data_IF_660241810400
#
_entry.id   IF_660241810400
#
_cell.length_a   1.000
_cell.length_b   1.000
_cell.length_c   1.000
_cell.angle_alpha   90.00
_cell.angle_beta   90.00
_cell.angle_gamma   90.00
#
_symmetry.space_group_name_H-M   'P 1'
#
loop_
_entity.id
_entity.type
_entity.pdbx_description
1 polymer ?
#
# COMPACT_ATOMS: atom_id res chain seq x y z
N UNK A 1 -50.43 -82.86 -11.64
CA UNK A 1 -48.91 -83.37 -12.22
C UNK A 1 -48.32 -82.89 -13.14
N UNK A 2 -47.78 -82.47 -13.44
CA UNK A 2 -46.48 -82.52 -13.35
C UNK A 2 -45.24 -80.94 -12.89
N UNK A 3 -44.38 -81.19 -12.10
CA UNK A 3 -42.83 -81.42 -11.90
C UNK A 3 -42.96 -79.54 -12.37
N UNK A 4 -42.41 -78.75 -11.07
CA UNK A 4 -41.75 -77.53 -11.35
C UNK A 4 -40.63 -77.75 -11.28
N UNK A 5 -39.66 -77.43 -11.62
CA UNK A 5 -38.03 -77.17 -11.47
C UNK A 5 -38.02 -76.14 -11.24
N UNK A 6 -37.23 -75.66 -9.97
CA UNK A 6 -36.90 -74.35 -9.34
C UNK A 6 -35.45 -74.38 -9.93
N UNK A 7 -35.32 -73.43 -10.42
CA UNK A 7 -34.05 -72.78 -10.89
C UNK A 7 -33.27 -71.59 -9.97
N UNK A 8 -32.58 -72.45 -9.18
CA UNK A 8 -31.78 -71.27 -8.43
C UNK A 8 -30.31 -70.50 -8.69
N UNK A 9 -31.46 -69.34 -9.27
CA UNK A 9 -30.35 -68.27 -9.48
C UNK A 9 -29.33 -67.72 -8.56
N UNK A 10 -27.88 -67.63 -8.93
CA UNK A 10 -26.77 -67.12 -7.97
C UNK A 10 -26.80 -65.84 -8.08
N UNK A 11 -27.33 -64.71 -7.25
CA UNK A 11 -26.84 -63.61 -7.56
C UNK A 11 -25.50 -63.42 -6.89
N UNK A 12 -24.44 -62.87 -7.97
CA UNK A 12 -23.26 -62.47 -7.08
C UNK A 12 -23.47 -60.78 -6.55
N UNK A 13 -22.42 -60.96 -6.16
CA UNK A 13 -22.61 -59.33 -5.14
C UNK A 13 -21.80 -58.47 -6.18
N UNK A 14 -21.94 -57.82 -6.85
CA UNK A 14 -21.25 -56.50 -7.69
C UNK A 14 -20.81 -55.87 -6.27
N UNK A 15 -19.24 -55.69 -5.96
CA UNK A 15 -18.53 -54.79 -5.26
C UNK A 15 -17.88 -54.12 -5.87
N UNK A 16 -19.32 -52.86 -5.98
CA UNK A 16 -19.06 -51.01 -6.40
C UNK A 16 -17.64 -50.24 -5.67
N UNK A 17 -16.49 -50.98 -6.20
CA UNK A 17 -15.56 -50.32 -5.76
C UNK A 17 -15.62 -48.24 -6.08
N UNK A 18 -16.17 -47.88 -4.73
CA UNK A 18 -16.29 -46.25 -4.95
C UNK A 18 -15.14 -45.87 -4.75
N UNK A 19 -14.45 -45.34 -5.91
CA UNK A 19 -13.30 -44.47 -6.32
C UNK A 19 -13.42 -42.66 -5.69
N UNK A 20 -13.25 -42.98 -4.23
CA UNK A 20 -13.44 -40.96 -3.80
C UNK A 20 -12.28 -40.82 -4.33
N UNK A 21 -12.37 -40.17 -5.71
CA UNK A 21 -11.70 -38.66 -6.23
C UNK A 21 -11.68 -37.31 -5.16
N UNK A 22 -11.03 -38.03 -4.52
CA UNK A 22 -10.17 -36.87 -3.69
C UNK A 22 -10.22 -35.39 -4.71
N UNK A 23 -11.15 -34.66 -4.59
CA UNK A 23 -10.63 -32.86 -5.02
C UNK A 23 -9.71 -32.61 -4.07
N UNK A 24 -8.52 -32.84 -4.37
CA UNK A 24 -7.78 -31.70 -4.03
C UNK A 24 -8.08 -30.20 -4.50
N UNK A 25 -9.37 -29.88 -3.79
CA UNK A 25 -9.45 -27.92 -4.42
C UNK A 25 -7.85 -27.29 -3.59
N UNK A 26 -6.98 -27.29 -5.10
CA UNK A 26 -6.28 -26.24 -4.44
C UNK A 26 -7.00 -25.02 -4.30
N UNK A 27 -7.30 -24.67 -3.56
CA UNK A 27 -7.35 -23.30 -2.59
C UNK A 27 -6.52 -22.61 -2.71
N UNK A 28 -5.55 -22.21 -3.83
CA UNK A 28 -4.69 -20.94 -3.42
C UNK A 28 -5.07 -19.69 -3.05
N UNK A 29 -5.23 -20.14 -1.58
CA UNK A 29 -5.55 -18.67 -1.18
C UNK A 29 -3.82 -18.25 -0.82
N UNK A 30 -3.94 -16.49 -1.60
CA UNK A 30 -2.81 -15.94 -1.97
C UNK A 30 -2.34 -16.05 -0.63
N UNK A 31 -1.25 -16.83 0.11
CA UNK A 31 -0.45 -16.23 1.10
C UNK A 31 0.01 -15.23 1.06
N UNK A 32 1.06 -14.77 2.24
CA UNK A 32 2.08 -13.96 2.07
C UNK A 32 2.99 -14.44 1.06
N UNK A 33 3.36 -13.12 0.33
CA UNK A 33 4.17 -13.14 -1.08
C UNK A 33 5.61 -14.02 -0.61
N UNK A 34 6.10 -15.18 -1.11
CA UNK A 34 6.97 -16.58 -0.90
C UNK A 34 8.45 -15.53 -1.09
N UNK A 35 9.45 -15.90 -0.46
CA UNK A 35 10.92 -15.24 0.40
C UNK A 35 10.92 -15.42 -1.74
N UNK A 36 10.98 -15.88 -2.44
CA UNK A 36 11.23 -16.44 -3.64
C UNK A 36 11.08 -15.25 -4.99
N UNK A 37 9.57 -14.68 -4.67
CA UNK A 37 9.35 -13.90 -5.47
C UNK A 37 9.85 -12.07 -5.46
N UNK A 38 10.84 -12.36 -4.48
CA UNK A 38 11.39 -10.58 -3.56
C UNK A 38 12.06 -10.33 -4.57
N UNK A 39 12.71 -9.19 -4.44
CA UNK A 39 13.50 -8.77 -5.92
C UNK A 39 14.65 -8.95 -5.00
N UNK A 40 16.14 -9.27 -5.58
CA UNK A 40 17.04 -9.39 -5.12
C UNK A 40 17.74 -8.71 -4.01
N UNK A 41 17.70 -7.48 -4.34
CA UNK A 41 18.22 -5.80 -3.57
C UNK A 41 17.40 -5.92 -2.00
N UNK A 42 15.85 -7.04 -2.28
CA UNK A 42 14.90 -6.65 -1.16
C UNK A 42 15.89 -7.62 -0.12
N UNK A 43 15.80 -9.16 -0.77
CA UNK A 43 16.54 -10.71 0.14
C UNK A 43 17.79 -10.25 0.62
N UNK A 44 18.49 -9.69 -0.09
CA UNK A 44 20.37 -9.69 0.12
C UNK A 44 20.77 -8.45 1.10
N UNK A 45 19.53 -7.25 1.42
CA UNK A 45 19.87 -6.13 2.21
C UNK A 45 19.94 -6.45 3.58
N UNK A 46 19.81 -6.81 4.25
CA UNK A 46 21.02 -7.39 5.66
C UNK A 46 19.30 -6.56 6.35
N UNK A 47 18.12 -6.60 5.93
CA UNK A 47 17.05 -6.06 7.00
C UNK A 47 16.16 -6.36 6.48
N UNK A 48 14.83 -6.45 7.78
CA UNK A 48 14.12 -7.00 7.65
C UNK A 48 12.96 -7.08 6.30
N UNK A 49 12.27 -8.14 5.45
CA UNK A 49 11.54 -8.49 4.14
C UNK A 49 10.11 -7.87 4.57
N UNK A 50 9.22 -7.48 3.51
CA UNK A 50 7.84 -7.55 3.55
C UNK A 50 7.38 -8.06 4.27
N UNK A 51 7.35 -9.41 4.08
CA UNK A 51 6.58 -11.02 5.32
C UNK A 51 6.89 -10.40 6.74
N UNK A 52 8.46 -10.16 7.26
CA UNK A 52 8.70 -10.38 8.49
C UNK A 52 7.64 -8.86 9.43
N UNK A 53 6.72 -8.51 8.87
CA UNK A 53 6.24 -7.19 9.06
C UNK A 53 4.82 -8.06 9.32
N UNK A 54 3.89 -7.91 10.56
CA UNK A 54 2.69 -8.58 10.86
C UNK A 54 1.46 -7.90 9.77
N UNK A 55 1.41 -6.61 9.76
CA UNK A 55 0.47 -5.73 9.01
C UNK A 55 0.18 -5.63 7.55
N UNK A 56 -0.48 -6.16 6.75
CA UNK A 56 -0.43 -5.88 5.39
C UNK A 56 -1.58 -5.74 4.87
N UNK A 57 -1.28 -4.61 3.85
CA UNK A 57 -2.47 -3.60 3.21
C UNK A 57 -2.52 -3.86 1.55
N UNK A 58 -3.48 -3.12 1.39
CA UNK A 58 -3.53 -2.76 -0.59
C UNK A 58 -3.44 -1.27 -0.41
N UNK A 59 -2.86 -0.64 -1.45
CA UNK A 59 -3.59 0.36 -2.23
C UNK A 59 -4.47 0.42 -3.62
N UNK A 60 -5.38 1.01 -3.61
CA UNK A 60 -6.07 0.53 -5.04
C UNK A 60 -6.73 1.83 -5.41
N UNK A 61 -7.39 1.81 -6.68
CA UNK A 61 -7.75 3.00 -7.52
C UNK A 61 -8.85 2.07 -9.01
N UNK A 62 -9.06 3.30 -9.56
CA UNK A 62 -10.24 2.89 -10.56
C UNK A 62 -9.70 1.25 -11.46
N UNK A 63 -7.89 1.16 -11.55
CA UNK A 63 -7.58 0.48 -12.14
C UNK A 63 -7.52 -0.87 -11.63
N UNK A 64 -7.80 -1.53 -10.69
CA UNK A 64 -8.37 -2.82 -9.93
C UNK A 64 -9.69 -3.16 -10.37
N UNK A 65 -10.44 -2.10 -10.86
CA UNK A 65 -11.83 -2.97 -11.39
C UNK A 65 -12.71 -2.58 -10.33
N UNK A 66 -13.69 -3.97 -10.10
CA UNK A 66 -14.62 -4.23 -9.62
C UNK A 66 -13.99 -5.41 -8.50
N UNK A 67 -13.66 -4.76 -7.47
CA UNK A 67 -13.23 -5.95 -5.80
C UNK A 67 -14.69 -6.36 -5.17
N UNK A 68 -13.95 -7.67 -5.07
CA UNK A 68 -14.54 -7.85 -4.05
C UNK A 68 -14.03 -8.13 -2.58
N UNK A 69 -14.46 -7.29 -1.95
CA UNK A 69 -14.01 -6.84 -0.67
C UNK A 69 -14.28 -7.94 0.33
N UNK A 70 -15.35 -8.72 -0.10
CA UNK A 70 -15.49 -10.03 1.37
C UNK A 70 -14.23 -10.87 1.05
N UNK A 71 -14.04 -11.09 0.34
CA UNK A 71 -12.96 -12.15 -0.32
C UNK A 71 -11.24 -11.06 0.01
N UNK A 72 -10.91 -10.04 -0.32
CA UNK A 72 -9.97 -9.03 0.19
C UNK A 72 -9.80 -9.44 2.07
N UNK A 73 -10.90 -8.91 2.42
CA UNK A 73 -10.83 -9.09 3.95
C UNK A 73 -10.97 -10.54 4.07
N UNK A 74 -10.84 -11.66 3.97
CA UNK A 74 -10.63 -13.20 4.22
C UNK A 74 -9.39 -13.60 3.71
N UNK A 75 -8.67 -12.57 2.95
CA UNK A 75 -7.09 -12.83 2.29
C UNK A 75 -6.40 -12.27 3.66
N UNK A 76 -6.67 -11.09 4.54
CA UNK A 76 -6.00 -11.17 5.36
C UNK A 76 -5.45 -9.81 5.50
N UNK A 77 -5.72 -9.25 4.75
CA UNK A 77 -5.46 -7.82 4.66
C UNK A 77 -6.40 -6.86 5.40
N UNK A 78 -5.06 -6.25 6.18
CA UNK A 78 -5.55 -5.20 7.03
C UNK A 78 -5.63 -3.74 7.43
N UNK A 79 -5.62 -3.16 6.05
CA UNK A 79 -6.13 -1.73 5.67
C UNK A 79 -6.09 -1.72 4.10
N UNK A 80 -6.55 -0.53 4.04
CA UNK A 80 -6.47 -0.04 2.13
C UNK A 80 -6.75 1.45 2.11
N UNK A 81 -5.76 2.07 1.41
CA UNK A 81 -6.09 3.44 0.62
C UNK A 81 -6.80 3.42 -0.55
N UNK A 82 -7.45 4.05 -0.82
CA UNK A 82 -8.63 3.95 -1.90
C UNK A 82 -8.08 5.49 -2.32
N UNK A 83 -7.71 5.47 -3.98
CA UNK A 83 -7.85 7.14 -4.72
C UNK A 83 -8.88 7.17 -4.70
N UNK A 84 -9.03 8.81 -3.87
CA UNK A 84 -10.39 9.67 -4.53
C UNK A 84 -10.29 10.41 -5.52
N UNK A 85 -8.74 10.95 -5.55
CA UNK A 85 -8.85 12.20 -6.28
C UNK A 85 -7.45 12.65 -7.45
N UNK A 86 -6.90 12.65 -8.05
CA UNK A 86 -6.41 13.61 -8.74
C UNK A 86 -6.46 15.06 -9.21
N UNK A 87 -5.19 15.63 -8.88
CA UNK A 87 -5.80 16.95 -9.08
C UNK A 87 -7.10 18.06 -8.66
N UNK A 88 -7.19 18.97 -9.18
CA UNK A 88 -8.81 19.71 -8.85
C UNK A 88 -9.75 19.46 -9.81
N UNK A 89 -9.68 18.28 -10.34
CA UNK A 89 -11.20 18.00 -11.31
C UNK A 89 -11.19 16.48 -11.63
N UNK A 90 -10.63 15.65 -11.59
CA UNK A 90 -10.44 14.07 -11.17
C UNK A 90 -10.62 13.52 -10.20
N UNK A 91 -12.10 13.24 -10.02
CA UNK A 91 -12.34 11.82 -8.83
C UNK A 91 -12.25 10.30 -9.83
N UNK A 92 -11.83 9.71 -8.63
CA UNK A 92 -11.92 8.19 -9.41
C UNK A 92 -12.99 7.48 -9.48
N UNK A 93 -13.28 7.10 -10.61
CA UNK A 93 -14.85 6.41 -10.99
C UNK A 93 -14.86 5.30 -10.33
N UNK A 94 -13.72 4.28 -9.13
CA UNK A 94 -14.39 3.34 -8.03
C UNK A 94 -14.57 3.97 -7.10
N UNK A 95 -14.18 5.08 -6.43
CA UNK A 95 -13.61 5.66 -5.42
C UNK A 95 -14.80 5.15 -4.50
N UNK A 96 -16.12 5.53 -4.70
CA UNK A 96 -17.61 5.41 -3.56
C UNK A 96 -17.71 3.91 -3.71
N UNK A 97 -17.47 3.18 -4.78
CA UNK A 97 -17.30 1.66 -5.07
C UNK A 97 -16.57 1.11 -3.40
N UNK A 98 -15.58 1.46 -4.02
CA UNK A 98 -14.34 0.21 -2.92
C UNK A 98 -14.49 1.22 -1.71
N UNK A 99 -14.87 2.00 -1.07
CA UNK A 99 -15.02 3.02 0.08
C UNK A 99 -16.70 2.26 0.66
N UNK A 100 -17.31 2.06 0.13
CA UNK A 100 -17.98 1.61 0.44
C UNK A 100 -18.07 0.23 0.83
N UNK A 101 -17.30 -0.43 -0.47
CA UNK A 101 -17.03 -2.16 -0.46
C UNK A 101 -16.22 -2.16 1.19
N UNK A 102 -15.08 -1.72 0.71
CA UNK A 102 -14.09 -1.92 2.16
C UNK A 102 -14.57 -1.68 3.71
N UNK A 103 -15.54 -1.00 3.95
CA UNK A 103 -16.39 -0.37 5.00
C UNK A 103 -17.29 -1.31 5.40
N UNK A 104 -18.31 -2.08 4.56
CA UNK A 104 -18.98 -3.27 4.60
C UNK A 104 -18.27 -4.75 5.24
N UNK A 105 -16.80 -4.64 4.23
CA UNK A 105 -15.86 -6.06 4.55
C UNK A 105 -15.42 -5.78 6.01
N UNK A 106 -15.66 -4.71 6.27
CA UNK A 106 -14.71 -4.37 7.46
C UNK A 106 -13.13 -4.19 7.51
N UNK A 107 -12.86 -3.66 6.31
CA UNK A 107 -11.75 -3.22 6.22
C UNK A 107 -11.39 -2.02 6.54
N UNK A 108 -10.53 -1.86 7.40
CA UNK A 108 -9.60 -0.09 7.77
C UNK A 108 -8.98 0.34 6.36
N UNK A 109 -9.49 1.71 6.21
CA UNK A 109 -9.82 2.24 4.68
C UNK A 109 -9.57 3.63 4.71
N UNK A 110 -8.52 4.55 3.85
CA UNK A 110 -8.48 5.72 3.84
C UNK A 110 -8.32 6.21 2.71
N UNK A 111 -8.60 7.57 2.22
CA UNK A 111 -8.75 7.90 1.07
C UNK A 111 -6.97 8.74 0.57
N UNK A 112 -6.73 8.43 -0.63
CA UNK A 112 -5.69 9.48 -0.83
C UNK A 112 -5.63 10.13 -1.81
N UNK A 113 -5.35 11.61 -2.14
CA UNK A 113 -5.45 12.43 -3.23
C UNK A 113 -4.00 12.29 -3.79
N UNK A 114 -3.85 11.86 -5.48
CA UNK A 114 -2.62 12.46 -6.05
C UNK A 114 -2.12 13.93 -6.52
N UNK A 115 -1.49 14.15 -6.13
CA UNK A 115 -1.17 15.77 -6.54
C UNK A 115 -0.62 15.76 -8.11
N UNK A 116 -1.20 16.99 -8.49
CA UNK A 116 -1.26 17.12 -9.66
C UNK A 116 -0.56 18.82 -9.77
N UNK A 117 0.54 18.89 -9.50
CA UNK A 117 1.76 20.08 -9.63
C UNK A 117 1.13 21.42 -10.67
N UNK A 118 0.27 21.29 -11.98
CA UNK A 118 0.01 22.61 -12.43
C UNK A 118 -1.33 23.18 -11.43
N UNK A 119 -1.86 22.20 -10.83
CA UNK A 119 -3.03 22.95 -9.82
C UNK A 119 -2.73 23.88 -8.67
N UNK A 120 -3.75 25.20 -8.81
CA UNK A 120 -3.44 25.75 -6.88
C UNK A 120 -3.34 24.63 -5.86
N UNK A 121 -2.99 24.50 -4.89
CA UNK A 121 -3.18 23.56 -3.98
C UNK A 121 -4.27 23.45 -2.91
N UNK A 122 -4.90 24.67 -2.93
CA UNK A 122 -6.71 24.67 -2.30
C UNK A 122 -7.50 24.50 -3.44
N UNK A 123 -6.92 24.36 -4.90
CA UNK A 123 -7.93 24.17 -5.36
C UNK A 123 -8.36 22.61 -5.24
N UNK A 124 -6.81 21.47 -5.21
CA UNK A 124 -6.72 20.36 -4.93
C UNK A 124 -7.57 19.85 -4.20
N UNK A 125 -7.38 20.26 -2.83
CA UNK A 125 -7.56 20.40 -1.43
C UNK A 125 -9.35 20.33 -1.39
N UNK A 126 -10.18 21.58 -1.93
CA UNK A 126 -11.28 21.51 -1.85
C UNK A 126 -11.97 20.87 -2.49
N UNK A 127 -11.42 20.19 -3.90
CA UNK A 127 -11.85 18.65 -4.70
C UNK A 127 -11.55 17.83 -3.93
N UNK A 128 -10.71 17.34 -3.22
CA UNK A 128 -10.44 16.65 -2.55
C UNK A 128 -11.22 16.19 -1.52
N UNK A 129 -11.64 17.09 -0.51
CA UNK A 129 -12.56 17.70 0.69
C UNK A 129 -14.12 17.40 -0.14
N UNK A 130 -14.54 17.60 -1.21
CA UNK A 130 -15.74 17.61 -1.79
C UNK A 130 -16.24 15.75 -2.46
N UNK A 131 -14.96 15.07 -2.39
CA UNK A 131 -14.90 13.57 -2.64
C UNK A 131 -15.09 12.44 -1.90
N UNK A 132 -13.82 12.81 -0.59
CA UNK A 132 -13.29 11.81 0.21
C UNK A 132 -14.06 12.38 1.72
N UNK A 133 -14.86 11.75 1.96
CA UNK A 133 -15.92 11.63 3.24
C UNK A 133 -14.74 11.92 4.42
N UNK A 134 -15.76 12.66 5.52
CA UNK A 134 -14.50 12.72 7.08
C UNK A 134 -15.52 11.50 7.98
N UNK A 135 -15.05 10.72 8.18
CA UNK A 135 -15.30 9.63 9.16
C UNK A 135 -14.23 9.02 9.76
N UNK A 136 -14.63 9.16 11.15
CA UNK A 136 -14.14 8.55 12.55
C UNK A 136 -13.66 7.60 12.60
N UNK A 137 -14.10 6.45 11.85
CA UNK A 137 -13.23 4.99 11.89
C UNK A 137 -12.52 5.16 10.83
N UNK A 138 -12.45 6.11 9.81
CA UNK A 138 -11.45 5.96 8.54
C UNK A 138 -9.93 6.28 9.27
N UNK A 139 -8.83 5.64 8.18
CA UNK A 139 -7.77 5.69 8.51
C UNK A 139 -7.40 7.51 8.29
N UNK A 140 -6.08 8.23 8.39
CA UNK A 140 -5.86 8.85 8.30
C UNK A 140 -5.88 9.52 6.41
N UNK A 141 -5.97 10.87 6.23
CA UNK A 141 -5.80 11.02 4.64
C UNK A 141 -4.84 10.84 4.04
N UNK A 142 -4.47 10.38 2.59
CA UNK A 142 -2.66 10.68 2.64
C UNK A 142 -2.57 11.69 1.37
N UNK A 143 -1.55 12.20 1.53
CA UNK A 143 -1.29 13.01 0.17
C UNK A 143 -0.05 12.56 -0.83
N UNK A 144 -0.37 12.17 -1.42
CA UNK A 144 0.76 11.45 -2.73
C UNK A 144 1.11 12.17 -3.69
N UNK A 145 2.16 12.37 -3.05
CA UNK A 145 3.46 13.02 -3.71
C UNK A 145 4.44 12.52 -4.42
N UNK A 146 4.65 12.83 -5.87
CA UNK A 146 5.09 11.95 -7.12
C UNK A 146 5.87 12.89 -8.44
N UNK A 147 6.74 12.92 -8.59
CA UNK A 147 7.27 13.43 -9.76
C UNK A 147 6.22 12.96 -11.21
N UNK A 148 5.60 13.50 -11.84
CA UNK A 148 4.86 13.60 -12.86
C UNK A 148 5.48 13.95 -14.12
N UNK A 149 6.69 13.12 -14.38
CA UNK A 149 7.95 13.58 -16.20
C UNK A 149 7.07 13.87 -17.04
N UNK A 150 5.73 12.52 -17.29
CA UNK A 150 5.58 12.54 -18.40
C UNK A 150 4.10 12.86 -18.44
N UNK A 151 3.43 13.78 -17.74
CA UNK A 151 2.70 13.88 -17.84
C UNK A 151 2.02 15.03 -19.13
N UNK A 152 1.27 14.48 -19.64
CA UNK A 152 0.90 15.18 -20.88
C UNK A 152 0.12 16.98 -21.00
N UNK A 153 0.01 17.14 -19.40
CA UNK A 153 -0.63 18.27 -19.02
C UNK A 153 -0.28 18.85 -18.28
N UNK A 154 0.40 18.58 -17.57
CA UNK A 154 1.65 19.02 -16.49
C UNK A 154 2.84 19.39 -17.05
N UNK A 155 3.14 19.91 -17.32
CA UNK A 155 4.73 20.57 -17.38
C UNK A 155 5.59 21.77 -16.83
N UNK A 156 4.81 22.01 -15.74
CA UNK A 156 5.54 22.68 -14.72
C UNK A 156 6.77 22.09 -14.29
N UNK A 157 8.21 22.53 -14.24
CA UNK A 157 9.13 22.31 -13.64
C UNK A 157 8.89 22.80 -12.15
N UNK A 158 9.09 21.41 -11.35
CA UNK A 158 9.24 21.35 -10.00
C UNK A 158 9.92 21.84 -8.66
N UNK A 159 10.50 23.30 -8.41
CA UNK A 159 11.48 22.98 -7.61
C UNK A 159 10.95 23.30 -6.10
N UNK A 160 12.30 22.76 -5.50
CA UNK A 160 12.15 22.00 -4.07
C UNK A 160 11.59 23.01 -3.28
N UNK A 161 11.90 24.29 -2.87
CA UNK A 161 10.99 25.25 -2.29
C UNK A 161 9.27 25.18 -2.46
N UNK A 162 9.14 25.49 -3.92
CA UNK A 162 7.79 25.19 -4.74
C UNK A 162 6.94 24.58 -3.96
N UNK A 163 7.51 22.96 -3.99
CA UNK A 163 7.13 21.71 -3.74
C UNK A 163 6.54 21.88 -2.46
N UNK A 164 8.04 22.00 -1.60
CA UNK A 164 7.44 22.24 -0.14
C UNK A 164 6.37 23.10 0.23
N UNK A 165 6.14 24.21 -0.19
CA UNK A 165 5.19 25.66 0.16
C UNK A 165 3.99 25.04 -0.42
N UNK A 166 3.61 24.16 -1.46
CA UNK A 166 2.28 23.82 -2.14
C UNK A 166 1.94 22.54 -1.19
N UNK A 167 2.91 21.70 -1.05
CA UNK A 167 2.59 20.69 0.07
C UNK A 167 2.02 20.93 1.67
N UNK A 168 3.07 21.67 2.22
CA UNK A 168 2.15 22.74 2.85
C UNK A 168 1.09 23.33 3.32
N UNK A 169 0.79 24.21 2.38
CA UNK A 169 -0.85 24.58 2.24
C UNK A 169 -1.61 23.26 2.34
N UNK A 170 -1.71 21.68 1.64
CA UNK A 170 -2.53 21.01 1.50
C UNK A 170 -2.51 20.06 2.53
N UNK A 171 -0.91 19.77 3.37
CA UNK A 171 -1.38 18.92 4.30
C UNK A 171 -1.90 19.81 5.63
N UNK A 172 -1.79 21.02 5.73
CA UNK A 172 -2.74 21.68 6.71
C UNK A 172 -3.83 22.00 6.43
N UNK A 173 -4.34 21.83 4.99
CA UNK A 173 -5.95 21.89 4.82
C UNK A 173 -6.41 20.72 5.34
N UNK A 174 -5.58 19.38 5.16
CA UNK A 174 -5.98 18.11 5.09
C UNK A 174 -6.55 17.70 6.53
N UNK A 175 -5.39 18.52 7.33
CA UNK A 175 -5.71 17.97 8.52
C UNK A 175 -6.44 19.16 9.67
N UNK A 176 -6.65 20.38 9.07
CA UNK A 176 -7.60 21.11 9.17
C UNK A 176 -9.01 20.33 9.14
N UNK A 177 -9.51 19.56 7.90
CA UNK A 177 -10.59 19.20 7.49
C UNK A 177 -10.70 18.08 8.30
N UNK A 178 -10.06 16.91 8.14
CA UNK A 178 -10.50 15.82 8.61
C UNK A 178 -9.74 15.72 10.25
N UNK A 179 -9.22 16.47 10.91
CA UNK A 179 -8.99 16.40 12.22
C UNK A 179 -7.64 15.01 12.40
N UNK A 180 -7.18 14.83 11.84
CA UNK A 180 -6.74 13.79 11.48
C UNK A 180 -4.87 14.25 11.36
N UNK A 181 -3.93 13.63 11.42
CA UNK A 181 -2.14 14.02 10.55
C UNK A 181 -2.50 13.41 9.38
N UNK A 182 -2.65 14.00 8.22
CA UNK A 182 -1.91 13.17 7.03
C UNK A 182 -0.55 12.41 7.06
N UNK A 183 -0.74 11.61 6.44
CA UNK A 183 0.38 11.20 5.55
C UNK A 183 0.98 11.58 4.35
N UNK A 184 1.98 11.03 4.24
CA UNK A 184 2.95 12.15 2.92
C UNK A 184 2.90 10.26 2.07
N UNK A 185 2.51 9.93 0.85
CA UNK A 185 2.83 8.87 0.67
C UNK A 185 4.08 9.08 -0.75
N UNK A 186 5.38 8.96 -1.03
CA UNK A 186 6.27 9.37 -1.89
C UNK A 186 6.50 8.18 -2.78
N UNK A 187 7.57 8.84 -3.44
CA UNK A 187 8.61 7.94 -4.15
C UNK A 187 9.91 8.19 -4.47
N UNK A 188 10.86 7.40 -4.34
CA UNK A 188 12.60 7.27 -4.18
C UNK A 188 12.31 8.84 -4.92
N UNK A 189 12.20 8.88 -6.27
CA UNK A 189 13.09 9.90 -6.75
C UNK A 189 12.00 11.35 -6.21
N UNK A 190 11.12 11.66 -5.77
CA UNK A 190 10.68 12.42 -5.49
C UNK A 190 11.32 13.20 -4.20
N UNK A 191 10.93 11.86 -3.57
CA UNK A 191 11.77 11.92 -1.77
C UNK A 191 13.35 12.39 -2.30
N UNK A 192 13.82 11.72 -2.82
CA UNK A 192 15.78 12.72 -2.81
C UNK A 192 15.58 13.59 -3.90
N UNK A 193 14.57 14.34 -4.51
CA UNK A 193 14.71 15.50 -5.09
C UNK A 193 14.20 16.59 -3.87
N UNK A 194 13.14 16.71 -3.11
CA UNK A 194 12.56 17.29 -2.31
C UNK A 194 12.32 17.04 -1.21
N UNK A 195 12.13 15.68 -0.56
CA UNK A 195 12.00 15.44 0.54
C UNK A 195 13.43 15.20 2.01
N UNK A 196 14.57 15.07 0.88
CA UNK A 196 15.78 14.57 1.55
C UNK A 196 16.35 15.44 2.57
N UNK A 197 15.92 16.76 2.84
CA UNK A 197 16.72 17.49 3.54
C UNK A 197 15.66 17.87 4.92
N UNK A 198 14.72 16.65 4.85
CA UNK A 198 14.21 16.38 6.06
C UNK A 198 12.97 17.06 6.43
N UNK A 199 12.21 17.96 5.45
CA UNK A 199 11.21 18.14 5.30
C UNK A 199 10.24 17.59 5.58
N UNK A 200 8.97 18.02 6.12
CA UNK A 200 7.88 17.19 6.50
C UNK A 200 8.35 16.30 7.44
N UNK A 201 9.71 15.83 8.37
CA UNK A 201 10.11 14.96 9.00
C UNK A 201 9.34 14.69 10.48
N UNK A 202 8.31 15.77 10.91
CA UNK A 202 7.21 15.85 11.87
C UNK A 202 6.10 15.01 11.18
N UNK A 203 5.82 14.58 9.91
CA UNK A 203 4.69 13.90 9.53
C UNK A 203 4.69 12.34 9.28
N UNK A 204 3.96 11.95 9.08
CA UNK A 204 4.17 9.88 8.87
C UNK A 204 4.25 9.75 7.50
N UNK A 205 5.08 9.10 7.21
CA UNK A 205 5.62 8.81 5.43
C UNK A 205 5.19 7.60 4.81
N UNK A 206 4.53 7.13 4.10
CA UNK A 206 4.26 5.86 3.67
C UNK A 206 5.14 6.08 2.35
N UNK A 207 6.63 5.02 2.34
CA UNK A 207 7.41 5.06 1.14
C UNK A 207 7.12 4.14 0.22
N UNK A 208 7.27 4.55 -1.29
CA UNK A 208 7.81 3.33 -2.38
C UNK A 208 8.82 2.92 -2.63
N UNK A 209 9.31 1.72 -2.32
CA UNK A 209 10.19 0.62 -2.26
C UNK A 209 10.22 -0.38 -2.95
N UNK A 210 9.59 -0.76 -4.57
CA UNK A 210 9.89 -1.88 -4.67
C UNK A 210 10.88 -3.45 -5.46
N UNK A 211 12.17 -2.00 -4.95
CA UNK A 211 13.17 -3.29 -5.22
C UNK A 211 14.21 -3.39 -4.22
N UNK A 212 14.40 -2.52 -3.36
CA UNK A 212 14.70 -2.24 -1.85
C UNK A 212 14.44 -2.05 -0.49
N UNK A 213 14.92 -2.61 0.40
CA UNK A 213 14.36 -2.52 1.70
C UNK A 213 14.43 -0.35 1.70
N UNK A 214 12.95 -0.09 2.38
CA UNK A 214 13.44 1.45 2.83
C UNK A 214 14.68 2.07 2.92
N UNK A 215 15.25 1.67 4.23
CA UNK A 215 16.36 2.42 4.67
C UNK A 215 18.02 2.28 3.40
N UNK A 216 17.31 1.35 2.24
CA UNK A 216 18.65 1.77 1.26
C UNK A 216 17.95 2.73 0.87
N UNK A 217 17.07 3.55 0.30
CA UNK A 217 16.65 4.64 -0.35
C UNK A 217 16.02 5.72 0.31
N UNK A 218 15.66 5.57 1.61
CA UNK A 218 15.36 6.99 2.30
C UNK A 218 16.04 7.12 3.71
N UNK A 219 17.44 6.24 3.38
CA UNK A 219 18.44 6.55 4.47
C UNK A 219 17.62 6.35 6.17
N UNK A 220 18.08 7.22 7.02
CA UNK A 220 17.26 7.12 8.57
C UNK A 220 16.24 7.84 8.57
N UNK A 221 14.90 7.96 7.66
CA UNK A 221 13.98 8.43 7.47
C UNK A 221 13.33 7.71 8.06
N UNK A 222 12.72 7.53 9.23
CA UNK A 222 11.86 6.91 9.66
C UNK A 222 10.18 7.11 9.02
N UNK A 223 9.59 5.79 8.63
CA UNK A 223 8.86 5.54 8.27
C UNK A 223 7.19 4.68 8.77
N UNK A 224 6.23 4.65 8.11
CA UNK A 224 5.23 4.42 8.40
C UNK A 224 4.31 3.27 8.20
N UNK A 225 4.43 3.16 6.76
CA UNK A 225 3.68 2.31 5.84
C UNK A 225 5.02 2.19 4.91
N UNK A 226 5.00 0.56 4.10
CA UNK A 226 6.28 0.77 2.81
C UNK A 226 5.32 -0.13 2.05
N UNK A 227 4.88 0.78 0.60
CA UNK A 227 4.88 0.05 -0.64
C UNK A 227 5.76 -1.01 -0.86
N UNK A 228 5.61 -2.40 -1.26
CA UNK A 228 6.76 -3.06 -1.59
C UNK A 228 6.77 -3.60 -2.90
N UNK A 229 5.09 -3.48 -3.40
CA UNK A 229 5.10 -4.57 -4.51
C UNK A 229 4.01 -3.95 -5.33
N UNK A 230 4.02 -3.29 -6.57
CA UNK A 230 3.26 -2.77 -7.41
C UNK A 230 2.42 -4.04 -8.58
N UNK A 231 3.02 -5.23 -8.44
CA UNK A 231 2.18 -6.30 -9.35
C UNK A 231 2.06 -6.92 -8.35
N UNK A 232 1.56 -7.35 -7.09
CA UNK A 232 1.23 -8.22 -5.88
C UNK A 232 -0.54 -8.91 -6.75
N UNK A 233 -0.47 -9.71 -6.52
CA UNK A 233 -2.02 -10.50 -6.62
C UNK A 233 -2.75 -10.64 -4.73
N UNK A 234 -3.76 -10.48 -4.91
CA UNK A 234 -5.23 -10.57 -3.71
C UNK A 234 -6.21 -10.82 -3.73
N UNK A 235 -6.99 -12.34 -3.32
CA UNK A 235 -8.16 -13.01 -3.77
C UNK A 235 -8.44 -11.79 -3.58
N UNK A 236 -9.94 -10.99 -4.54
CA UNK A 236 -10.94 -9.94 -4.82
C UNK A 236 -10.31 -9.20 -5.53
N UNK A 237 -9.41 -9.16 -6.40
CA UNK A 237 -9.36 -8.79 -6.98
C UNK A 237 -8.47 -9.22 -8.54
N UNK A 238 -8.87 -8.91 -9.30
CA UNK A 238 -8.54 -9.38 -10.90
C UNK A 238 -7.56 -8.78 -11.66
N UNK A 239 -6.10 -8.84 -11.26
CA UNK A 239 -4.85 -8.34 -11.64
C UNK A 239 -4.28 -7.90 -10.57
N UNK A 240 -3.39 -7.15 -11.26
CA UNK A 240 -1.89 -6.18 -10.51
C UNK A 240 -2.90 -5.45 -9.55
N UNK A 241 -2.40 -5.77 -8.01
CA UNK A 241 -2.49 -4.58 -6.62
C UNK A 241 -1.38 -4.48 -6.43
N UNK A 242 -1.23 -3.32 -5.90
CA UNK A 242 -0.16 -2.51 -4.61
C UNK A 242 -0.19 -2.89 -3.41
N UNK A 243 0.36 -3.38 -2.75
CA UNK A 243 0.68 -4.27 -1.87
C UNK A 243 1.90 -3.57 -0.08
N UNK A 244 0.97 -3.10 0.49
CA UNK A 244 2.00 -2.46 1.50
C UNK A 244 2.29 -3.08 2.82
N UNK A 245 3.30 -2.98 3.88
CA UNK A 245 2.79 -2.89 5.17
C UNK A 245 2.77 -1.81 6.01
N UNK A 246 2.48 -1.96 6.98
CA UNK A 246 2.66 -1.20 8.16
C UNK A 246 3.79 -1.63 9.26
N UNK A 247 4.95 -0.44 9.40
CA UNK A 247 5.85 -0.34 10.45
C UNK A 247 5.48 -0.38 11.98
N UNK A 248 5.20 -1.73 12.37
CA UNK A 248 4.79 -2.38 13.66
C UNK A 248 4.62 -3.74 13.59
N UNK A 249 4.15 -3.53 15.03
CA UNK A 249 3.22 -5.05 15.82
C UNK A 249 2.23 -4.83 15.42
N UNK A 250 0.92 -6.45 15.55
CA UNK A 250 -0.07 -5.93 15.61
C UNK A 250 -0.51 -4.70 17.09
N UNK A 251 0.00 -4.95 17.31
CA UNK A 251 -0.19 -4.24 19.02
C UNK A 251 -0.26 -2.81 18.97
N UNK A 252 0.77 -1.86 18.11
CA UNK A 252 0.84 -1.15 17.57
C UNK A 252 -0.16 -0.53 16.31
N UNK A 253 -0.53 -1.50 15.79
CA UNK A 253 -1.32 -1.06 14.90
C UNK A 253 -2.83 -1.23 15.13
N UNK A 254 -3.26 -2.04 16.32
CA UNK A 254 -4.58 -1.91 16.91
C UNK A 254 -4.35 -0.13 17.63
N UNK A 255 -3.33 0.25 18.65
CA UNK A 255 -3.11 1.53 18.68
C UNK A 255 -3.45 2.74 17.56
N UNK A 256 -2.77 2.52 16.51
CA UNK A 256 -2.70 3.31 15.37
C UNK A 256 -4.53 3.53 15.02
N UNK A 257 -4.71 2.59 15.12
CA UNK A 257 -6.17 2.54 14.60
C UNK A 257 -7.60 3.34 15.76
N UNK A 258 -6.88 2.86 16.96
CA UNK A 258 -7.59 3.72 17.75
C UNK A 258 -7.32 5.53 18.62
N UNK A 259 -6.08 6.05 18.25
CA UNK A 259 -5.63 7.04 18.54
C UNK A 259 -5.89 7.81 17.18
N UNK A 260 -6.87 7.54 16.43
CA UNK A 260 -7.06 7.99 15.24
C UNK A 260 -8.27 9.36 15.42
N UNK A 261 -8.79 10.01 16.68
CA UNK A 261 -8.90 11.27 16.71
C UNK A 261 -8.28 12.49 17.09
N UNK A 262 -8.77 13.19 16.01
CA UNK A 262 -8.59 14.96 16.33
C UNK A 262 -7.01 15.43 17.24
N UNK A 263 -6.34 16.29 16.04
CA UNK A 263 -5.34 17.43 16.18
C UNK A 263 -4.52 17.82 17.19
N UNK A 264 -4.88 16.77 18.48
CA UNK A 264 -3.93 17.78 19.57
C UNK A 264 -2.72 16.71 20.27
N UNK A 265 -2.90 15.33 19.78
CA UNK A 265 -1.87 14.70 20.73
C UNK A 265 -0.90 13.85 19.20
N UNK A 266 0.16 14.43 19.18
CA UNK A 266 0.93 13.77 18.44
C UNK A 266 2.13 13.22 19.64
N UNK A 267 2.13 11.86 20.36
CA UNK A 267 3.48 11.46 19.97
C UNK A 267 3.44 9.79 19.83
N UNK A 268 2.97 9.08 19.25
CA UNK A 268 2.94 7.90 19.18
C UNK A 268 4.07 7.00 18.51
N UNK A 269 3.57 7.31 17.14
CA UNK A 269 3.83 6.36 16.12
C UNK A 269 5.28 7.02 15.89
N UNK A 270 5.42 8.72 15.65
CA UNK A 270 7.00 8.88 16.03
C UNK A 270 8.12 8.45 17.11
N UNK A 271 7.57 8.30 18.14
CA UNK A 271 7.78 8.07 19.20
C UNK A 271 8.15 6.52 19.47
N UNK A 272 7.61 5.61 18.84
CA UNK A 272 7.35 4.39 18.84
C UNK A 272 8.22 3.48 18.21
N UNK A 273 8.25 4.66 16.68
CA UNK A 273 9.35 4.30 15.61
C UNK A 273 10.73 4.91 15.94
N UNK A 274 11.04 5.94 16.64
CA UNK A 274 12.26 6.40 17.16
C UNK A 274 12.20 5.60 18.28
N UNK A 275 11.94 4.90 18.87
CA UNK A 275 12.27 4.16 20.50
C UNK A 275 12.55 2.71 19.91
N UNK A 276 12.05 2.38 18.11
CA UNK A 276 12.66 0.68 17.92
C UNK A 276 13.51 1.42 17.21
N UNK A 277 13.83 2.16 16.56
CA UNK A 277 15.14 2.64 15.75
C UNK A 277 16.41 2.86 16.52
N UNK A 278 16.01 2.64 18.34
CA UNK A 278 16.62 3.07 19.36
C UNK A 278 16.88 1.75 20.12
N UNK A 279 16.29 0.34 19.87
CA UNK A 279 16.35 -0.89 20.05
C UNK A 279 17.66 -1.10 19.69
N UNK A 280 18.41 -1.87 20.81
CA UNK A 280 19.70 -2.89 20.32
C UNK A 280 19.47 -3.84 19.65
N UNK A 281 18.52 -4.49 19.63
CA UNK A 281 18.28 -5.62 18.62
C UNK A 281 17.85 -5.37 16.72
N UNK A 282 17.73 -3.96 16.76
CA UNK A 282 17.55 -3.39 15.36
C UNK A 282 19.11 -3.41 14.31
N UNK A 283 19.30 -3.89 13.85
CA UNK A 283 20.91 -3.60 13.15
C UNK A 283 21.01 -2.42 13.20
N UNK A 284 21.72 -1.76 13.31
CA UNK A 284 22.09 0.10 12.27
C UNK A 284 21.94 0.09 11.16
N UNK A 285 21.56 1.53 11.01
CA UNK A 285 21.12 2.27 10.02
C UNK A 285 22.73 2.20 9.18
N UNK A 286 23.47 1.84 8.12
CA UNK A 286 24.22 2.18 7.75
C UNK A 286 24.32 3.56 7.40
N UNK A 287 26.13 3.64 7.59
CA UNK A 287 26.30 5.10 7.55
C UNK A 287 25.64 5.68 6.30
N UNK A 288 25.63 6.98 6.44
CA UNK A 288 25.25 7.40 4.77
C UNK A 288 26.34 7.36 4.04
N UNK A 289 25.97 7.43 2.64
CA UNK A 289 27.07 7.07 1.54
C UNK A 289 27.57 7.94 1.23
N UNK A 290 28.77 8.10 1.81
CA UNK A 290 29.56 9.88 1.66
C UNK A 290 29.57 9.90 -0.16
N UNK A 291 28.72 11.21 -0.10
CA UNK A 291 28.51 11.64 -1.39
C UNK A 291 29.99 11.57 -2.48
N UNK A 292 29.65 10.05 -3.43
CA UNK A 292 30.96 10.52 -4.65
C UNK A 292 29.98 11.40 -5.09
N UNK A 293 31.25 12.12 -5.54
CA UNK A 293 31.11 13.30 -6.77
C UNK A 293 30.30 12.76 -7.79
N UNK A 294 29.41 13.28 -8.33
CA UNK A 294 28.88 13.36 -9.34
C UNK A 294 29.45 12.80 -10.86
N UNK A 295 29.86 12.18 -11.19
CA UNK A 295 30.33 11.51 -12.58
C UNK A 295 29.56 12.59 -13.80
N UNK A 296 30.08 12.83 -14.66
CA UNK A 296 29.50 13.78 -15.96
C UNK A 296 28.56 12.83 -16.51
N UNK A 297 27.59 12.79 -16.64
CA UNK A 297 25.97 11.96 -17.61
C UNK A 297 26.94 12.12 -18.88
N UNK A 298 27.20 10.51 -19.52
CA UNK A 298 27.37 10.54 -20.82
C UNK A 298 25.85 10.93 -21.56
N UNK A 299 26.09 11.42 -22.65
CA UNK A 299 24.90 11.97 -23.69
C UNK A 299 24.61 10.77 -24.65
N UNK A 300 24.89 9.52 -24.31
CA UNK A 300 24.61 8.97 -25.65
C UNK A 300 24.55 7.36 -25.03
N UNK A 301 23.37 6.87 -24.32
CA UNK A 301 22.04 6.26 -23.70
C UNK A 301 20.99 6.21 -24.39
N UNK A 302 20.41 5.79 -25.55
CA UNK A 302 19.53 5.50 -25.63
C UNK A 302 19.01 4.30 -25.69
N UNK A 303 18.08 4.12 -24.50
CA UNK A 303 17.66 2.86 -24.16
C UNK A 303 16.33 2.47 -25.11
N UNK A 304 15.73 1.58 -26.11
CA UNK A 304 15.37 1.13 -26.63
C UNK A 304 14.47 -0.01 -26.35
N UNK A 305 13.04 -0.45 -25.41
CA UNK A 305 12.74 -1.36 -25.41
C UNK A 305 11.82 -1.26 -24.34
N UNK A 306 10.38 -1.58 -25.49
CA UNK A 306 8.86 -1.97 -25.10
C UNK A 306 8.40 -2.20 -23.73
#
# INVERSE_FOLDING_TARGET
MPDGKILISRVLPLVALALAAALSGCGGGAGPMDVADLPRGMVNSGYPKPHDYPVHGIDVSKFQGDIDWSAVANSGVKFAWIKATEGGDRADARFQANWTGAKAAGVPHGAYHFVYWCRPPMEEMAFFEQNAPVEDDALPPVLDVEATPTSKTCHKHLTQDGAIADMRVMLQEMERHYGKRPIIYTTVDFYEAILSDGAFSDYPIWVRSTKYHPAVKYGSRAWAFWQYQSDGQTPGINGAVDRDVFYGTKEQWDDFLREQPSGARQPTIQQAVVQQLADPNVPPSPPPAEKQAAAPLDPGASDQGQ
#
